data_IF_522910489827
#
_entry.id   IF_522910489827
#
_cell.length_a   1.000
_cell.length_b   1.000
_cell.length_c   1.000
_cell.angle_alpha   90.00
_cell.angle_beta   90.00
_cell.angle_gamma   90.00
#
_symmetry.space_group_name_H-M   'P 1'
#
loop_
_entity.id
_entity.type
_entity.pdbx_description
1 polymer ?
#
# COMPACT_ATOMS: atom_id res chain seq x y z
N UNK A 1 -0.88 8.62 15.63
CA UNK A 1 -1.96 8.52 16.28
C UNK A 1 -3.04 7.45 16.23
N UNK A 2 -3.73 7.38 17.53
CA UNK A 2 -4.39 6.64 18.32
C UNK A 2 -5.33 5.83 16.70
N UNK A 3 -5.50 4.50 16.22
CA UNK A 3 -6.00 3.86 14.96
C UNK A 3 -7.59 3.34 16.27
N UNK A 4 -8.85 3.47 15.85
CA UNK A 4 -10.10 3.14 16.26
C UNK A 4 -9.93 1.81 16.07
N UNK A 5 -10.26 0.81 16.73
CA UNK A 5 -9.69 -0.58 17.60
C UNK A 5 -10.86 -1.40 15.81
N UNK A 6 -11.83 -0.88 15.48
CA UNK A 6 -12.87 -1.40 15.04
C UNK A 6 -11.52 -1.67 12.85
N UNK A 7 -10.58 -0.88 12.95
CA UNK A 7 -9.72 -0.30 11.58
C UNK A 7 -8.58 -1.35 12.50
N UNK A 8 -8.49 -1.40 13.15
CA UNK A 8 -6.91 -2.39 13.34
C UNK A 8 -7.22 -3.31 13.53
N UNK A 9 -8.62 -4.05 14.11
CA UNK A 9 -8.66 -5.60 13.93
C UNK A 9 -9.18 -5.94 12.43
N UNK A 10 -9.42 -4.56 11.54
CA UNK A 10 -9.63 -5.28 9.95
C UNK A 10 -8.08 -5.04 9.56
N UNK A 11 -7.40 -4.45 9.77
CA UNK A 11 -6.16 -4.19 9.23
C UNK A 11 -5.39 -5.40 9.65
N UNK A 12 -5.42 -5.80 11.10
CA UNK A 12 -4.98 -7.01 10.94
C UNK A 12 -5.02 -8.50 10.89
N UNK A 13 -6.60 -8.22 9.79
CA UNK A 13 -6.77 -9.81 9.29
C UNK A 13 -6.62 -9.36 8.02
N UNK A 14 -6.12 -8.27 7.16
CA UNK A 14 -5.71 -8.04 6.07
C UNK A 14 -3.76 -8.35 6.11
N UNK A 15 -3.15 -7.74 7.14
CA UNK A 15 -1.63 -8.23 7.19
C UNK A 15 -1.71 -9.85 7.16
N UNK A 16 -2.77 -10.26 8.29
CA UNK A 16 -2.14 -11.46 8.91
C UNK A 16 -2.36 -12.51 7.28
N UNK A 17 -3.40 -12.34 6.58
CA UNK A 17 -3.81 -12.98 5.31
C UNK A 17 -2.68 -12.94 4.05
N UNK A 18 -2.20 -11.88 3.82
CA UNK A 18 -1.09 -11.58 3.33
C UNK A 18 0.41 -11.93 3.36
N UNK A 19 0.45 -11.73 4.91
CA UNK A 19 1.96 -12.04 5.67
C UNK A 19 1.83 -13.79 5.16
N UNK A 20 0.43 -14.60 5.54
CA UNK A 20 0.54 -16.19 5.56
C UNK A 20 0.94 -16.38 3.68
N UNK A 21 0.71 -15.85 3.12
CA UNK A 21 0.89 -16.03 1.43
C UNK A 21 2.23 -15.76 1.53
N UNK A 22 2.77 -14.85 2.29
CA UNK A 22 4.51 -14.32 1.90
C UNK A 22 5.29 -15.61 2.96
N UNK A 23 5.21 -15.62 3.53
CA UNK A 23 5.27 -16.77 4.34
C UNK A 23 5.67 -18.10 3.39
N UNK A 24 4.59 -18.62 3.08
CA UNK A 24 4.39 -19.16 2.29
C UNK A 24 4.97 -20.06 0.66
N UNK A 25 5.36 -18.26 0.27
CA UNK A 25 6.01 -18.52 -0.90
C UNK A 25 7.87 -17.42 -0.85
N UNK A 26 8.40 -18.23 0.43
CA UNK A 26 9.68 -17.69 0.42
C UNK A 26 10.80 -17.48 -0.73
N UNK A 27 10.64 -18.03 -1.47
CA UNK A 27 11.74 -17.62 -2.81
C UNK A 27 11.60 -16.60 -3.57
N UNK A 28 10.02 -15.80 -3.71
CA UNK A 28 9.38 -14.75 -4.15
C UNK A 28 9.40 -13.52 -3.57
N UNK A 29 9.19 -14.09 -1.97
CA UNK A 29 9.39 -12.45 -1.01
C UNK A 29 10.72 -12.35 -0.65
N UNK A 30 11.35 -11.08 -0.45
CA UNK A 30 12.70 -10.76 0.21
C UNK A 30 12.13 -10.70 1.31
N UNK A 31 11.11 -9.58 1.49
CA UNK A 31 10.58 -8.95 2.84
C UNK A 31 9.06 -8.12 2.66
N UNK A 32 8.27 -9.10 3.76
CA UNK A 32 6.83 -8.06 4.23
C UNK A 32 6.71 -7.50 5.11
N UNK A 33 6.30 -6.54 5.26
CA UNK A 33 6.37 -5.64 6.39
C UNK A 33 4.75 -5.25 6.86
N UNK A 34 4.47 -4.77 8.12
CA UNK A 34 3.44 -4.01 8.99
C UNK A 34 3.09 -2.78 8.66
N UNK A 35 2.17 -2.15 9.15
CA UNK A 35 2.15 -0.59 9.11
C UNK A 35 2.50 -0.08 9.94
N UNK A 36 4.01 -0.60 10.83
CA UNK A 36 4.59 -0.20 11.30
C UNK A 36 6.13 0.19 10.85
N UNK A 37 6.67 -0.24 9.70
CA UNK A 37 7.54 -0.19 8.69
C UNK A 37 7.44 0.81 7.87
N UNK A 38 8.32 1.65 7.08
CA UNK A 38 8.70 2.81 6.10
C UNK A 38 9.71 2.05 5.53
N UNK A 39 9.68 2.83 4.27
CA UNK A 39 10.78 2.82 3.27
C UNK A 39 10.93 4.23 2.66
N UNK A 40 12.30 4.35 2.12
CA UNK A 40 12.57 5.44 1.11
C UNK A 40 12.66 5.14 0.11
N UNK A 41 11.69 5.66 -0.25
CA UNK A 41 11.82 5.55 -1.88
C UNK A 41 12.54 6.39 -2.62
N UNK A 42 12.66 5.84 -3.95
CA UNK A 42 13.54 6.18 -5.31
C UNK A 42 13.68 7.95 -5.30
N UNK A 43 12.25 8.91 -4.90
CA UNK A 43 12.27 10.50 -4.91
C UNK A 43 12.90 10.51 -3.96
N UNK A 44 13.40 10.53 -2.81
CA UNK A 44 13.21 10.74 -1.22
C UNK A 44 12.58 10.69 -0.61
N UNK A 45 10.82 10.42 -0.26
CA UNK A 45 9.64 10.15 0.02
C UNK A 45 9.85 9.07 1.28
N UNK A 46 9.85 8.85 2.23
CA UNK A 46 9.28 8.44 3.58
C UNK A 46 8.05 7.93 3.66
N UNK A 47 7.50 6.71 3.13
CA UNK A 47 6.21 6.06 2.57
C UNK A 47 6.20 4.80 3.96
N UNK A 48 5.25 4.78 4.67
CA UNK A 48 4.73 3.35 5.63
C UNK A 48 3.51 2.80 4.72
N UNK A 49 3.30 1.77 4.14
CA UNK A 49 2.45 1.52 4.01
C UNK A 49 1.41 0.50 4.98
N UNK A 50 -0.09 -0.01 4.63
CA UNK A 50 -0.70 -0.73 5.29
C UNK A 50 -0.05 -2.42 5.64
N UNK A 51 0.29 -2.52 4.45
CA UNK A 51 1.23 -3.74 4.31
C UNK A 51 1.92 -4.11 3.41
N UNK A 52 3.31 -4.11 3.66
CA UNK A 52 4.25 -4.03 2.32
C UNK A 52 5.26 -5.19 1.23
N UNK A 53 5.41 -5.48 0.33
CA UNK A 53 6.39 -6.68 -0.05
C UNK A 53 7.16 -5.95 -1.17
N UNK A 54 8.17 -6.10 -0.48
CA UNK A 54 9.53 -6.49 -1.36
C UNK A 54 10.40 -7.40 -2.40
N UNK A 55 9.70 -8.14 -3.23
CA UNK A 55 10.43 -9.38 -3.73
C UNK A 55 12.04 -9.53 -3.79
N UNK A 56 12.19 -10.78 -3.78
CA UNK A 56 14.29 -11.51 -3.04
C UNK A 56 14.40 -10.80 -4.49
N UNK A 57 14.41 -10.65 -5.40
CA UNK A 57 15.69 -10.07 -6.63
C UNK A 57 15.58 -8.88 -6.19
N UNK A 58 14.41 -7.93 -5.89
CA UNK A 58 15.08 -6.22 -5.36
C UNK A 58 15.63 -6.17 -3.87
N UNK A 59 15.24 -6.69 -3.03
CA UNK A 59 15.78 -6.89 -1.24
C UNK A 59 17.17 -7.28 -1.63
N UNK A 60 17.49 -8.31 -2.61
CA UNK A 60 18.89 -8.93 -2.58
C UNK A 60 19.66 -7.95 -3.34
N UNK A 61 19.59 -7.14 -4.18
CA UNK A 61 20.42 -6.07 -4.72
C UNK A 61 20.44 -4.82 -3.74
N UNK A 62 19.73 -5.03 -2.12
CA UNK A 62 20.57 -4.32 -1.24
C UNK A 62 21.79 -5.35 -0.35
N UNK A 63 22.75 -4.22 0.16
CA UNK A 63 23.81 -4.87 1.10
C UNK A 63 23.14 -5.21 2.45
N UNK A 64 23.68 -5.92 3.26
CA UNK A 64 23.35 -6.37 5.11
C UNK A 64 22.59 -4.76 5.45
N UNK A 65 24.21 -3.56 5.12
CA UNK A 65 24.10 -2.49 6.12
C UNK A 65 22.92 -1.78 5.73
N UNK A 66 21.96 -1.58 4.27
CA UNK A 66 21.23 -1.16 3.59
C UNK A 66 19.83 -1.59 4.08
N UNK A 67 19.65 -3.13 4.53
CA UNK A 67 18.40 -4.13 4.37
C UNK A 67 18.44 -3.78 6.68
N UNK A 68 19.42 -3.05 7.32
CA UNK A 68 19.27 -3.16 8.69
C UNK A 68 19.00 -1.49 8.70
N UNK A 69 18.70 -1.16 8.12
CA UNK A 69 18.65 0.48 8.13
C UNK A 69 16.86 0.64 8.53
N UNK A 70 16.28 1.86 9.34
CA UNK A 70 15.44 1.75 9.52
C UNK A 70 14.23 2.01 8.87
N UNK A 71 14.84 2.70 8.14
CA UNK A 71 13.89 2.81 6.59
C UNK A 71 14.66 2.63 5.51
N UNK A 72 15.17 1.90 4.57
CA UNK A 72 15.91 0.93 3.79
C UNK A 72 15.37 1.75 2.43
N UNK A 73 16.10 1.83 1.60
CA UNK A 73 16.36 2.97 0.58
C UNK A 73 15.84 1.63 -0.74
N UNK A 74 14.53 1.84 -0.74
CA UNK A 74 14.19 0.82 -1.12
C UNK A 74 12.60 0.90 -1.54
N UNK A 75 12.10 0.68 -3.00
CA UNK A 75 10.79 0.91 -3.13
C UNK A 75 9.80 -0.50 -3.13
N UNK A 76 9.00 -0.84 -2.28
CA UNK A 76 8.32 -1.95 -2.20
C UNK A 76 7.42 -2.12 -3.63
N UNK A 77 7.80 -3.97 -4.36
CA UNK A 77 6.74 -3.74 -5.33
C UNK A 77 5.64 -3.84 -4.92
N UNK A 78 5.08 -4.18 -3.80
CA UNK A 78 3.36 -4.26 -3.95
C UNK A 78 3.07 -3.80 -2.19
N UNK A 79 2.10 -2.53 -2.49
CA UNK A 79 1.50 -2.19 -1.29
C UNK A 79 0.11 -2.35 -1.19
N UNK A 80 -0.58 -2.67 0.12
CA UNK A 80 -1.62 -2.18 0.50
C UNK A 80 -2.09 -1.17 0.97
N UNK A 81 -3.22 -0.45 1.17
CA UNK A 81 -3.46 0.88 1.63
C UNK A 81 -5.25 0.42 1.96
N UNK A 82 -5.33 0.86 3.22
CA UNK A 82 -6.90 0.49 3.53
C UNK A 82 -7.37 2.25 4.15
N UNK A 83 -8.13 2.62 3.51
CA UNK A 83 -8.89 3.69 3.84
C UNK A 83 -10.08 3.53 5.07
N UNK A 84 -8.96 4.89 6.13
CA UNK A 84 -9.71 4.91 7.45
C UNK A 84 -10.91 5.81 7.12
N UNK A 85 -12.36 5.68 7.72
CA UNK A 85 -13.26 6.63 8.27
C UNK A 85 -12.70 7.75 8.22
N UNK A 86 -11.76 8.47 8.50
CA UNK A 86 -11.61 9.72 8.59
C UNK A 86 -11.13 10.23 7.20
N UNK A 87 -10.45 9.32 6.36
CA UNK A 87 -9.81 9.70 5.09
C UNK A 87 -10.79 10.26 4.16
N UNK A 88 -10.53 10.90 3.41
CA UNK A 88 -11.10 11.51 2.46
C UNK A 88 -10.63 11.07 1.51
N UNK A 89 -11.62 10.05 0.03
CA UNK A 89 -11.22 9.79 -1.41
C UNK A 89 -10.30 10.36 -1.57
N UNK A 90 -10.13 11.93 -1.67
CA UNK A 90 -9.02 12.57 -2.40
C UNK A 90 -7.98 12.36 -1.49
N UNK A 91 -7.61 12.11 0.15
CA UNK A 91 -6.81 11.56 0.43
C UNK A 91 -5.86 10.50 0.11
N UNK A 92 -6.70 9.65 -0.08
CA UNK A 92 -5.96 8.22 -0.30
C UNK A 92 -5.80 8.18 -1.55
N UNK A 93 -6.66 8.52 -2.73
CA UNK A 93 -6.02 8.82 -4.30
C UNK A 93 -4.85 9.39 -4.17
N UNK A 94 -4.26 10.67 -3.85
CA UNK A 94 -3.19 11.05 -3.15
C UNK A 94 -1.91 10.08 -2.75
N UNK A 95 -2.40 8.99 -2.08
CA UNK A 95 -1.26 8.66 -1.38
C UNK A 95 -1.08 7.48 -2.36
N UNK A 96 -2.16 7.01 -3.35
CA UNK A 96 -1.93 5.86 -4.13
C UNK A 96 -0.83 6.61 -5.13
N UNK A 97 -1.24 8.24 -5.84
CA UNK A 97 0.07 8.41 -6.64
C UNK A 97 1.29 8.71 -6.32
N UNK A 98 1.28 9.25 -4.67
CA UNK A 98 2.58 8.61 -4.11
C UNK A 98 3.75 7.92 -4.30
N UNK A 99 2.44 6.97 -4.15
CA UNK A 99 3.75 5.21 -4.14
C UNK A 99 3.57 5.02 -5.68
N UNK A 100 2.86 5.39 -6.80
CA UNK A 100 3.16 5.46 -7.63
C UNK A 100 4.33 6.38 -8.64
N UNK A 101 4.86 7.50 -8.20
CA UNK A 101 5.64 8.41 -8.34
C UNK A 101 6.69 7.91 -7.13
N UNK A 102 6.74 7.45 -6.57
CA UNK A 102 8.01 6.92 -5.73
C UNK A 102 8.38 5.56 -6.09
N UNK A 103 8.24 4.97 -6.93
CA UNK A 103 8.20 3.68 -8.07
C UNK A 103 7.84 2.09 -7.71
N UNK A 104 6.50 2.13 -6.94
CA UNK A 104 5.67 1.19 -6.52
C UNK A 104 4.88 0.40 -8.27
N UNK A 105 5.16 -0.43 -7.91
CA UNK A 105 4.78 -1.38 -9.45
C UNK A 105 3.47 -1.92 -9.03
N UNK A 106 2.73 -1.94 -7.98
CA UNK A 106 1.34 -2.48 -7.81
C UNK A 106 0.99 -2.14 -6.50
N UNK A 107 -0.36 -1.65 -6.57
CA UNK A 107 -0.85 -0.63 -5.40
C UNK A 107 -2.15 -1.68 -4.92
N UNK A 108 -2.95 -1.79 -3.77
CA UNK A 108 -4.46 -2.37 -3.58
C UNK A 108 -4.93 -1.29 -2.69
N UNK A 109 -5.44 -0.49 -2.95
CA UNK A 109 -6.18 0.36 -2.37
C UNK A 109 -8.14 0.07 -1.82
N UNK A 110 -8.04 -0.24 -0.82
CA UNK A 110 -9.28 -0.86 -0.43
C UNK A 110 -10.18 -0.06 0.19
N UNK A 111 -11.49 0.50 -0.25
CA UNK A 111 -12.15 1.19 0.19
C UNK A 111 -13.74 0.20 0.36
N UNK A 112 -13.97 0.71 1.38
CA UNK A 112 -15.16 -0.24 2.24
C UNK A 112 -16.45 0.46 2.97
N UNK A 113 -15.78 1.54 2.86
CA UNK A 113 -17.34 2.58 3.41
C UNK A 113 -18.36 2.53 1.67
N UNK A 114 -17.75 2.03 0.72
CA UNK A 114 -18.50 2.09 -0.87
C UNK A 114 -19.18 0.51 -1.04
N UNK A 115 -20.00 0.68 -1.07
CA UNK A 115 -20.70 -0.88 -1.80
C UNK A 115 -20.93 -1.32 -3.52
N UNK A 116 -20.02 -2.05 -3.67
CA UNK A 116 -19.35 -3.30 -2.87
C UNK A 116 -17.98 -2.50 -3.20
N UNK A 117 -17.34 -2.75 -1.48
CA UNK A 117 -15.80 -2.71 -0.83
C UNK A 117 -14.84 -2.63 -2.54
N UNK A 118 -14.52 -1.63 -2.91
CA UNK A 118 -13.83 -1.16 -3.67
C UNK A 118 -12.34 -1.56 -3.92
N UNK A 119 -11.29 -1.94 -4.12
CA UNK A 119 -10.17 -2.64 -4.85
C UNK A 119 -10.01 -2.19 -6.32
N UNK A 120 -8.11 -1.43 -5.98
CA UNK A 120 -7.87 -1.11 -7.41
C UNK A 120 -6.22 -0.74 -6.84
N UNK A 121 -5.44 -1.16 -8.37
CA UNK A 121 -4.41 -0.56 -9.29
C UNK A 121 -4.29 -1.05 -10.13
N UNK A 122 -3.77 -0.82 -11.03
CA UNK A 122 -2.54 -1.22 -12.34
C UNK A 122 -2.30 -0.20 -13.23
N UNK A 123 -0.80 0.24 -13.36
CA UNK A 123 -0.21 1.30 -14.52
C UNK A 123 -0.86 0.93 -15.59
N UNK A 124 -0.92 -0.28 -16.39
CA UNK A 124 -1.27 -0.76 -17.39
C UNK A 124 -2.87 -0.99 -17.92
N UNK A 125 -3.42 -1.03 -16.86
CA UNK A 125 -4.70 -0.92 -16.74
C UNK A 125 -5.79 -0.19 -16.07
N UNK A 126 -5.97 1.59 -16.64
CA UNK A 126 -6.89 2.48 -16.60
C UNK A 126 -7.41 2.16 -14.89
N UNK A 127 -7.18 3.21 -13.87
CA UNK A 127 -8.05 4.01 -12.48
C UNK A 127 -9.15 3.44 -13.00
N UNK A 128 -9.93 2.94 -12.72
CA UNK A 128 -11.60 3.07 -13.08
C UNK A 128 -11.81 3.56 -11.61
N UNK A 129 -12.01 5.44 -11.19
CA UNK A 129 -12.92 5.18 -10.20
C UNK A 129 -14.18 5.13 -10.15
N UNK A 130 -14.35 4.04 -9.34
CA UNK A 130 -15.88 3.36 -9.03
C UNK A 130 -16.77 4.41 -8.26
N UNK A 131 -16.93 5.85 -8.73
CA UNK A 131 -17.65 6.68 -7.58
C UNK A 131 -17.45 7.73 -7.26
N UNK A 132 -17.13 8.58 -8.71
CA UNK A 132 -17.52 10.09 -8.97
C UNK A 132 -18.88 10.00 -10.08
N UNK A 133 -20.03 10.19 -9.51
CA UNK A 133 -20.70 10.94 -10.27
C UNK A 133 -20.55 12.65 -10.14
N UNK A 134 -20.13 12.99 -10.94
CA UNK A 134 -20.11 14.31 -10.96
C UNK A 134 -21.50 15.34 -10.64
N UNK A 135 -21.91 15.53 -9.70
CA UNK A 135 -22.63 16.66 -9.99
C UNK A 135 -22.51 17.72 -11.16
N UNK A 136 -22.82 17.35 -12.38
CA UNK A 136 -23.97 18.14 -13.15
C UNK A 136 -24.11 19.15 -12.71
N UNK A 137 -23.83 20.29 -12.26
CA UNK A 137 -24.89 21.88 -12.09
C UNK A 137 -24.74 21.73 -14.19
N UNK A 138 -26.16 21.53 -14.55
CA UNK A 138 -26.72 22.20 -15.60
C UNK A 138 -28.71 22.35 -14.72
N UNK A 139 -28.82 23.14 -14.37
CA UNK A 139 -29.88 24.06 -14.68
C UNK A 139 -29.51 25.19 -14.67
#
# INVERSE_FOLDING_TARGET
>A
MPVAIGTAQRERRIITRAGNWCDANPNLVGISISSQGCFTLPNGDIMGPDFGVVLTARWNALTQAQQDQAFPHVAPNFVIELRLQTDSPQYVHNKMLRWINGGVEEGWSIDRFVNPPEVSFNEKYKMIMLGFHPIGRNE
#
